data_IF_641322999289
#
_entry.id   IF_641322999289
#
_cell.length_a   1.000
_cell.length_b   1.000
_cell.length_c   1.000
_cell.angle_alpha   90.00
_cell.angle_beta   90.00
_cell.angle_gamma   90.00
#
_symmetry.space_group_name_H-M   'P 1'
#
loop_
_entity.id
_entity.type
_entity.pdbx_description
1 polymer ?
#
# COMPACT_ATOMS: atom_id res chain seq x y z
N UNK A 1 16.56 4.19 8.73
CA UNK A 1 17.28 5.35 7.44
C UNK A 1 16.33 5.35 6.36
N UNK A 2 16.85 6.46 5.43
CA UNK A 2 15.81 6.89 4.19
C UNK A 2 15.24 5.86 3.23
N UNK A 3 15.80 4.97 2.91
CA UNK A 3 15.72 3.97 2.05
C UNK A 3 14.86 2.48 2.15
N UNK A 4 14.73 2.64 3.43
CA UNK A 4 14.07 1.77 4.64
C UNK A 4 12.45 2.44 4.78
N UNK A 5 12.82 3.63 4.61
CA UNK A 5 11.25 4.68 4.80
C UNK A 5 10.70 4.58 2.89
N UNK A 6 11.52 4.76 2.30
CA UNK A 6 11.04 4.62 0.89
C UNK A 6 10.66 2.95 0.32
N UNK A 7 11.38 1.82 1.08
CA UNK A 7 10.42 0.67 0.82
C UNK A 7 9.27 0.26 1.56
N UNK A 8 8.79 0.70 3.00
CA UNK A 8 7.85 0.50 3.61
C UNK A 8 6.82 1.09 3.35
N UNK A 9 6.81 2.24 2.60
CA UNK A 9 5.61 3.24 2.01
C UNK A 9 5.52 2.47 0.41
N UNK A 10 6.49 2.12 -0.23
CA UNK A 10 6.48 1.03 -1.34
C UNK A 10 5.13 -0.31 -0.96
N UNK A 11 5.86 -1.45 -0.12
CA UNK A 11 5.39 -2.08 0.51
C UNK A 11 3.99 -2.11 0.96
N UNK A 12 3.16 -0.85 1.31
CA UNK A 12 2.36 -0.34 2.03
C UNK A 12 1.16 -0.40 0.84
N UNK A 13 2.02 0.79 0.18
CA UNK A 13 1.25 1.35 -1.16
C UNK A 13 0.49 -0.37 -1.90
N UNK A 14 1.47 -1.22 -2.13
CA UNK A 14 0.73 -2.65 -2.38
C UNK A 14 -0.46 -2.96 -1.79
N UNK A 15 0.05 -3.46 -0.46
CA UNK A 15 -1.44 -3.91 0.69
C UNK A 15 -2.44 -3.24 -0.11
N UNK A 16 -2.32 -1.43 0.73
CA UNK A 16 -3.56 -1.12 0.55
C UNK A 16 -4.54 -0.73 -0.83
N UNK A 17 -3.39 -0.67 -1.95
CA UNK A 17 -3.77 -0.70 -3.48
C UNK A 17 -4.74 -1.87 -4.24
N UNK A 18 -4.12 -3.13 -3.59
CA UNK A 18 -4.96 -4.28 -3.48
C UNK A 18 -5.96 -4.31 -2.68
N UNK A 19 -6.18 -3.98 -0.76
CA UNK A 19 -7.61 -3.75 -0.48
C UNK A 19 -8.39 -2.98 -1.21
N UNK A 20 -8.10 -1.87 -1.47
CA UNK A 20 -8.97 -0.91 -2.12
C UNK A 20 -9.26 -1.16 -3.55
N UNK A 21 -8.68 -1.91 -4.24
CA UNK A 21 -8.61 -1.86 -5.77
C UNK A 21 -10.13 -2.85 -6.26
N UNK A 22 -9.72 -3.67 -5.20
CA UNK A 22 -10.50 -5.51 -4.52
C UNK A 22 -11.61 -4.64 -3.63
N UNK A 23 -11.84 -3.75 -3.16
CA UNK A 23 -12.99 -3.61 -2.30
C UNK A 23 -14.71 -4.03 -2.86
N UNK A 24 -14.94 -3.63 -4.21
CA UNK A 24 -16.12 -3.92 -4.84
C UNK A 24 -16.14 -5.59 -5.10
N UNK A 25 -15.21 -6.29 -4.85
CA UNK A 25 -15.26 -7.64 -4.73
C UNK A 25 -15.65 -8.85 -3.91
N UNK A 26 -14.68 -7.88 -2.81
CA UNK A 26 -14.30 -9.04 -1.52
C UNK A 26 -14.84 -7.87 -0.22
N UNK A 27 -15.57 -6.80 -0.30
CA UNK A 27 -16.18 -5.93 0.46
C UNK A 27 -15.10 -5.76 1.34
N UNK A 28 -15.48 -5.86 3.21
CA UNK A 28 -14.62 -5.38 3.63
C UNK A 28 -13.59 -6.35 4.53
N UNK A 29 -14.26 -7.80 4.39
CA UNK A 29 -13.51 -8.74 4.25
C UNK A 29 -11.74 -8.80 3.66
N UNK A 30 -11.93 -8.18 2.48
CA UNK A 30 -11.01 -8.60 1.51
C UNK A 30 -10.23 -7.35 2.07
N UNK A 31 -10.89 -5.84 2.11
CA UNK A 31 -9.86 -4.66 2.63
C UNK A 31 -8.91 -5.02 3.77
N UNK A 32 -9.57 -5.83 4.94
CA UNK A 32 -8.60 -6.15 6.24
C UNK A 32 -7.74 -7.25 5.70
N UNK A 33 -8.25 -8.22 5.01
CA UNK A 33 -7.43 -9.35 4.47
C UNK A 33 -6.03 -8.78 3.80
N UNK A 34 -6.19 -8.39 3.06
CA UNK A 34 -5.43 -7.81 2.37
C UNK A 34 -4.51 -6.30 2.61
N UNK A 35 -5.16 -5.36 3.52
CA UNK A 35 -4.74 -4.46 3.62
C UNK A 35 -3.89 -4.85 5.28
N UNK A 36 -4.37 -5.74 6.28
CA UNK A 36 -3.84 -5.72 7.38
C UNK A 36 -2.97 -6.72 7.49
N UNK A 37 -3.60 -7.53 6.72
CA UNK A 37 -3.15 -9.17 6.39
C UNK A 37 -1.62 -9.29 5.30
N UNK A 38 -1.69 -9.64 3.63
CA UNK A 38 -1.03 -9.35 3.18
C UNK A 38 -1.59 -9.26 1.72
N UNK A 39 -0.61 -8.82 1.09
CA UNK A 39 -1.02 -8.45 -0.65
C UNK A 39 -1.05 -9.97 -1.78
N UNK A 40 0.07 -10.87 -0.84
CA UNK A 40 0.02 -12.35 -1.50
C UNK A 40 -1.41 -12.80 -1.75
N UNK A 41 -2.03 -12.68 -0.65
CA UNK A 41 -3.74 -13.26 -0.94
C UNK A 41 -3.84 -12.68 -2.52
N UNK A 42 -3.56 -12.05 -3.64
CA UNK A 42 -4.21 -11.60 -4.92
C UNK A 42 -3.04 -12.37 -5.40
N UNK A 43 -2.03 -13.31 -5.23
CA UNK A 43 -0.67 -13.81 -6.04
C UNK A 43 -1.52 -14.60 -6.81
N UNK A 44 -2.74 -15.38 -6.90
CA UNK A 44 -3.59 -16.40 -7.62
C UNK A 44 -4.09 -15.55 -8.60
N UNK A 45 -4.22 -14.27 -8.46
CA UNK A 45 -5.32 -13.58 -9.33
C UNK A 45 -4.02 -12.39 -10.55
N UNK A 46 -3.07 -12.48 -9.44
CA UNK A 46 -1.86 -11.90 -10.45
C UNK A 46 -1.51 -12.58 -11.52
N UNK A 47 -0.97 -14.35 -10.91
CA UNK A 47 -0.91 -15.46 -11.87
C UNK A 47 -1.99 -15.21 -12.85
N UNK A 48 -3.15 -15.67 -12.62
CA UNK A 48 -4.34 -15.43 -14.02
C UNK A 48 -4.35 -14.30 -14.56
N UNK A 49 -4.21 -13.05 -14.30
CA UNK A 49 -4.33 -11.67 -14.52
C UNK A 49 -3.09 -11.00 -14.40
N UNK A 50 -2.47 -11.01 -14.87
CA UNK A 50 -1.14 -9.76 -14.20
C UNK A 50 -0.99 -8.46 -14.15
N UNK A 51 -2.39 -7.73 -15.32
CA UNK A 51 -2.96 -6.80 -15.44
C UNK A 51 -3.03 -6.13 -14.52
N UNK A 52 -4.43 -7.09 -13.26
CA UNK A 52 -4.70 -6.23 -12.08
C UNK A 52 -3.76 -5.85 -10.93
N UNK A 53 -2.36 -6.09 -11.41
CA UNK A 53 -1.17 -6.00 -10.67
C UNK A 53 -0.40 -4.15 -10.72
N UNK A 54 -1.35 -4.14 -11.81
CA UNK A 54 -0.69 -2.30 -12.71
C UNK A 54 -1.36 -1.48 -11.52
N UNK A 55 -2.62 -1.35 -11.02
CA UNK A 55 -3.41 -0.12 -9.75
C UNK A 55 -2.06 -0.07 -8.43
N UNK A 56 -1.78 -0.96 -7.99
CA UNK A 56 -1.00 -1.02 -6.57
C UNK A 56 0.80 -0.91 -6.90
N UNK A 57 0.85 -1.41 -8.21
CA UNK A 57 2.40 -0.73 -8.77
C UNK A 57 2.45 0.51 -8.99
N UNK A 58 1.51 1.22 -9.35
CA UNK A 58 1.87 2.61 -9.86
C UNK A 58 1.75 3.58 -8.92
N UNK A 59 0.76 2.89 -7.98
CA UNK A 59 0.76 3.58 -6.16
C UNK A 59 2.27 3.42 -5.75
N UNK A 60 2.84 1.99 -6.03
CA UNK A 60 4.20 2.29 -4.98
C UNK A 60 5.48 3.02 -5.81
N UNK A 61 4.98 2.68 -7.09
CA UNK A 61 5.84 4.13 -8.36
C UNK A 61 5.66 5.24 -7.24
N UNK A 62 4.72 6.09 -7.09
CA UNK A 62 4.45 6.79 -6.49
C UNK A 62 4.54 7.39 -5.48
N UNK A 63 4.06 6.58 -4.14
CA UNK A 63 4.20 6.51 -2.64
C UNK A 63 5.87 6.51 -2.30
N UNK A 64 6.68 5.72 -2.94
CA UNK A 64 8.11 5.20 -2.98
C UNK A 64 8.98 6.33 -2.29
N UNK A 65 8.98 7.33 -3.74
CA UNK A 65 9.54 9.01 -3.84
C UNK A 65 8.86 10.16 -3.18
N UNK A 66 7.92 9.87 -2.95
CA UNK A 66 7.27 10.74 -2.07
C UNK A 66 7.65 11.02 -0.53
N UNK A 67 7.43 9.45 0.10
CA UNK A 67 8.11 9.16 1.33
C UNK A 67 9.17 9.23 1.23
N UNK A 68 10.60 9.42 0.67
CA UNK A 68 11.75 9.59 0.94
C UNK A 68 12.18 10.61 1.21
N UNK A 69 11.84 11.42 -0.94
CA UNK A 69 12.31 12.37 -1.48
C UNK A 69 11.72 13.41 -0.73
N UNK A 70 10.11 13.64 -0.61
CA UNK A 70 8.91 14.92 0.08
C UNK A 70 8.89 15.13 1.43
N UNK A 71 9.25 13.80 2.10
CA UNK A 71 8.91 13.89 3.40
C UNK A 71 9.81 13.33 4.45
N UNK A 72 10.98 13.13 3.37
CA UNK A 72 12.29 12.37 4.11
C UNK A 72 11.78 11.11 5.50
N UNK A 73 11.10 10.58 5.36
CA UNK A 73 10.67 9.02 6.20
C UNK A 73 11.82 8.13 6.10
N UNK A 74 11.39 7.87 7.61
CA UNK A 74 12.60 6.70 7.82
C UNK A 74 11.93 5.78 8.49
N UNK A 75 12.36 4.56 8.37
CA UNK A 75 12.13 2.90 9.18
C UNK A 75 13.30 2.29 9.43
N UNK A 76 13.45 1.40 10.19
CA UNK A 76 13.82 0.28 10.26
C UNK A 76 14.02 -0.43 9.59
N UNK A 77 15.37 -1.40 9.29
CA UNK A 77 15.41 -2.20 8.04
C UNK A 77 14.23 -3.37 8.29
N UNK A 78 14.10 -3.98 9.87
CA UNK A 78 13.20 -5.14 9.76
C UNK A 78 11.50 -4.59 9.49
N UNK A 79 11.09 -3.37 9.53
CA UNK A 79 9.91 -2.95 9.09
C UNK A 79 9.89 -2.79 7.84
N UNK A 80 11.00 -2.80 6.72
CA UNK A 80 10.85 -1.69 5.72
C UNK A 80 10.51 -2.94 4.65
N UNK A 81 9.87 -4.14 4.63
CA UNK A 81 9.74 -5.13 4.42
C UNK A 81 8.15 -5.23 4.17
N UNK A 82 7.48 -4.78 5.44
CA UNK A 82 6.65 -5.53 5.93
C UNK A 82 5.13 -4.83 5.83
N UNK A 83 4.94 -3.96 5.03
CA UNK A 83 4.28 -2.52 4.75
C UNK A 83 3.42 -2.87 5.85
N UNK A 84 1.87 -2.78 5.39
CA UNK A 84 0.84 -2.59 6.77
C UNK A 84 0.56 -3.70 6.83
N UNK A 85 1.12 -5.00 6.80
CA UNK A 85 1.09 -5.97 7.72
C UNK A 85 0.78 -5.87 9.28
N UNK A 86 -0.26 -6.51 10.25
CA UNK A 86 -0.35 -6.16 11.18
C UNK A 86 -0.21 -4.80 11.67
N UNK A 87 -0.05 -3.83 10.86
CA UNK A 87 0.34 -2.39 11.31
C UNK A 87 1.98 -2.44 11.41
N UNK A 88 2.68 -3.29 11.44
CA UNK A 88 4.41 -3.50 11.60
C UNK A 88 4.85 -2.33 10.68
N UNK A 89 4.67 -2.06 9.48
CA UNK A 89 5.29 -0.73 8.85
C UNK A 89 5.09 0.89 9.12
N UNK A 90 3.99 0.80 9.37
CA UNK A 90 3.66 1.91 10.11
C UNK A 90 4.13 2.53 11.68
N UNK A 91 3.79 1.15 12.58
CA UNK A 91 4.42 1.14 14.14
C UNK A 91 5.99 1.31 14.09
N UNK A 92 6.86 0.70 12.93
CA UNK A 92 8.13 0.75 12.79
C UNK A 92 8.76 1.99 12.47
N UNK A 93 7.97 2.63 11.43
CA UNK A 93 8.10 3.91 10.82
C UNK A 93 8.21 4.72 11.79
N UNK A 94 7.05 4.83 12.77
CA UNK A 94 6.41 5.72 13.87
C UNK A 94 7.91 5.99 14.92
N UNK A 95 8.03 4.82 15.25
CA UNK A 95 9.27 4.64 16.16
C UNK A 95 10.68 5.05 15.79
N UNK A 96 10.72 4.95 14.16
CA UNK A 96 12.30 5.42 14.04
C UNK A 96 12.30 6.70 13.76
N UNK A 97 10.77 7.63 13.04
CA UNK A 97 10.87 8.65 13.06
C UNK A 97 10.63 9.64 13.98
N UNK A 98 9.94 8.87 15.49
CA UNK A 98 9.96 9.58 16.53
C UNK A 98 11.78 9.48 17.49
N UNK A 99 12.98 8.58 17.17
CA UNK A 99 13.76 8.56 17.65
C UNK A 99 14.50 9.69 16.43
N UNK A 100 14.31 10.22 15.26
CA UNK A 100 15.02 10.52 14.46
C UNK A 100 14.23 12.60 15.04
N UNK A 101 13.91 12.55 15.55
CA UNK A 101 13.49 13.81 16.72
C UNK A 101 12.30 14.34 15.85
N UNK A 102 12.19 13.80 14.81
CA UNK A 102 10.51 14.20 13.83
C UNK A 102 8.91 14.49 15.13
N UNK A 103 8.58 15.86 15.17
CA UNK A 103 7.28 15.35 16.11
C UNK A 103 6.12 14.43 16.00
N UNK A 104 5.71 13.99 16.93
CA UNK A 104 4.52 13.08 16.57
C UNK A 104 3.25 13.46 15.65
N UNK A 105 2.92 14.58 15.81
CA UNK A 105 2.00 15.11 14.96
C UNK A 105 2.45 14.87 13.39
N UNK A 106 3.64 15.02 13.05
CA UNK A 106 3.85 15.31 11.69
C UNK A 106 3.97 13.89 11.22
N UNK A 107 4.73 12.77 12.12
CA UNK A 107 4.70 11.34 11.43
C UNK A 107 3.70 10.58 11.68
N UNK A 108 2.73 11.35 12.12
CA UNK A 108 1.12 10.60 11.90
C UNK A 108 0.38 10.93 10.74
N UNK A 109 0.55 12.07 10.63
CA UNK A 109 0.38 12.40 9.11
C UNK A 109 0.95 12.08 7.83
N UNK A 110 2.24 11.96 7.58
CA UNK A 110 3.00 11.48 7.13
C UNK A 110 3.00 10.01 6.62
N UNK A 111 3.13 9.34 7.56
CA UNK A 111 1.90 7.72 7.80
C UNK A 111 0.97 7.76 7.42
N UNK A 112 -0.13 8.03 8.09
CA UNK A 112 -1.42 7.72 6.91
C UNK A 112 -1.80 8.75 5.77
N UNK A 113 -1.05 9.99 5.49
CA UNK A 113 -0.51 10.42 4.29
C UNK A 113 -0.26 9.17 3.00
N UNK A 114 0.68 9.04 3.48
CA UNK A 114 1.79 8.27 2.31
C UNK A 114 1.45 6.92 2.52
N UNK A 115 1.32 6.01 3.33
CA UNK A 115 1.06 4.64 3.74
C UNK A 115 -0.29 4.01 3.30
N UNK A 116 -1.05 5.00 3.48
CA UNK A 116 -2.76 4.88 3.31
C UNK A 116 -3.36 5.39 2.22
N UNK A 117 -3.74 7.03 2.57
CA UNK A 117 -4.56 7.59 1.77
C UNK A 117 -4.08 7.68 -0.03
N UNK A 118 -2.29 8.16 -0.14
CA UNK A 118 -1.88 8.49 -1.27
C UNK A 118 -2.29 7.19 -2.05
N UNK A 119 -1.74 5.65 -1.73
CA UNK A 119 -1.89 4.86 -2.19
C UNK A 119 -3.37 4.09 -2.91
N UNK A 120 -4.36 4.46 -1.67
CA UNK A 120 -5.73 4.16 -1.79
C UNK A 120 -6.40 4.81 -2.77
N UNK A 121 -6.32 6.45 -2.60
CA UNK A 121 -6.63 7.00 -3.96
C UNK A 121 -5.96 7.12 -5.31
N UNK A 122 -4.39 6.48 -5.39
CA UNK A 122 -3.75 6.18 -6.55
C UNK A 122 -4.08 5.07 -7.27
N UNK A 123 -4.54 4.21 -6.65
CA UNK A 123 -4.77 2.83 -7.05
C UNK A 123 -6.21 2.96 -7.69
N UNK A 124 -7.20 2.97 -6.70
CA UNK A 124 -8.54 3.43 -7.00
C UNK A 124 -8.91 4.55 -7.99
N UNK A 125 -8.50 5.32 -8.59
CA UNK A 125 -8.11 5.82 -9.73
C UNK A 125 -7.93 5.00 -11.10
N UNK A 126 -6.25 4.35 -10.53
CA UNK A 126 -5.95 3.57 -11.88
C UNK A 126 -7.11 2.25 -11.89
N UNK A 127 -7.32 1.68 -10.69
CA UNK A 127 -8.11 0.35 -11.03
C UNK A 127 -9.48 1.34 -11.57
N UNK A 128 -10.18 1.91 -10.95
CA UNK A 128 -11.24 2.31 -12.28
C UNK A 128 -11.15 3.17 -13.78
N UNK A 129 -9.95 3.86 -13.93
CA UNK A 129 -9.80 4.02 -15.37
C UNK A 129 -9.56 2.17 -15.78
N UNK A 130 -8.98 1.58 -15.38
CA UNK A 130 -8.95 0.36 -15.86
C UNK A 130 -10.26 -0.59 -16.52
N UNK A 131 -10.67 -0.33 -15.52
CA UNK A 131 -12.45 -1.12 -15.70
C UNK A 131 -12.95 -0.19 -16.54
N UNK A 132 -12.83 0.57 -16.71
CA UNK A 132 -13.95 2.11 -17.33
C UNK A 132 -13.07 1.33 -19.44
N UNK A 133 -12.27 1.14 -19.23
CA UNK A 133 -11.28 0.44 -20.93
C UNK A 133 -11.83 -1.21 -20.62
N UNK A 134 -12.57 -1.54 -19.73
CA UNK A 134 -12.96 -3.10 -19.94
C UNK A 134 -11.49 -4.17 -19.74
N UNK A 135 -10.51 -3.69 -19.04
CA UNK A 135 -9.11 -4.31 -18.65
C UNK A 135 -9.73 -5.08 -17.84
N UNK A 136 -9.64 -4.45 -16.57
CA UNK A 136 -10.07 -5.67 -15.33
C UNK A 136 -11.78 -5.85 -15.32
N UNK A 137 -12.22 -6.42 -15.28
CA UNK A 137 -13.42 -7.11 -15.28
C UNK A 137 -13.89 -7.10 -13.98
N UNK A 138 -15.48 -7.10 -13.42
CA UNK A 138 -15.75 -7.76 -12.27
C UNK A 138 -15.24 -9.11 -12.13
N UNK A 139 -14.98 -10.02 -10.78
CA UNK A 139 -14.43 -11.27 -10.60
C UNK A 139 -12.81 -11.52 -10.68
N UNK A 140 -12.20 -10.27 -11.41
CA UNK A 140 -11.03 -10.66 -11.53
C UNK A 140 -10.03 -10.92 -10.44
N UNK A 141 -10.48 -9.38 -9.12
CA UNK A 141 -9.45 -9.42 -7.95
C UNK A 141 -10.59 -10.28 -6.67
N UNK A 142 -11.24 -11.11 -6.97
CA UNK A 142 -12.18 -11.83 -6.31
C UNK A 142 -11.34 -12.84 -5.49
N UNK A 143 -11.42 -12.64 -4.17
CA UNK A 143 -10.69 -13.68 -3.40
C UNK A 143 -11.83 -14.56 -2.65
N UNK A 144 -10.83 -16.42 -2.61
CA UNK A 144 -11.74 -16.98 -2.12
C UNK A 144 -11.21 -17.44 -0.78
N UNK A 145 -11.68 -16.46 -0.09
CA UNK A 145 -11.49 -16.83 1.57
C UNK A 145 -12.50 -17.08 2.22
#
# INVERSE_FOLDING_TARGET
>A
GLAAGAAVAGCCAQMIGFAVSSYRENKINGLIAQGLGTSMLQMPNIVKKPIVWIPPIVASAIAGPVSAWLLKMTCEATGSGMGTAGLVGPIMTFKTMMADGFTTWYTLLTIIGVQFILPAVVALIVSELMRKKGIIKFGDLKLSI
#
